data_IF_936140228439
#
_entry.id   IF_936140228439
#
_cell.length_a   1.000
_cell.length_b   1.000
_cell.length_c   1.000
_cell.angle_alpha   90.00
_cell.angle_beta   90.00
_cell.angle_gamma   90.00
#
_symmetry.space_group_name_H-M   'P 1'
#
loop_
_entity.id
_entity.type
_entity.pdbx_description
1 polymer ?
#
# COMPACT_ATOMS: atom_id res chain seq x y z
N UNK A 1 12.23 -41.94 -15.33
CA UNK A 1 11.91 -40.99 -16.09
C UNK A 1 10.90 -39.93 -16.31
N UNK A 2 9.69 -40.59 -16.37
CA UNK A 2 8.19 -40.14 -16.50
C UNK A 2 7.91 -38.88 -15.49
N UNK A 3 8.30 -39.35 -13.65
CA UNK A 3 8.25 -38.77 -12.84
C UNK A 3 9.02 -37.37 -12.78
N UNK A 4 10.47 -37.24 -13.12
CA UNK A 4 11.48 -36.35 -13.76
C UNK A 4 11.30 -35.62 -14.30
N UNK A 5 10.62 -35.61 -15.45
CA UNK A 5 9.73 -34.78 -16.64
C UNK A 5 8.70 -34.16 -16.15
N UNK A 6 7.64 -35.03 -15.19
CA UNK A 6 6.72 -33.92 -14.54
C UNK A 6 6.91 -33.03 -13.63
N UNK A 7 8.34 -33.43 -13.26
CA UNK A 7 8.54 -32.15 -12.22
C UNK A 7 9.33 -31.21 -12.23
N UNK A 8 10.35 -31.65 -13.68
CA UNK A 8 10.51 -30.07 -14.86
C UNK A 8 9.53 -30.04 -15.35
N UNK A 9 8.34 -30.22 -15.82
CA UNK A 9 7.50 -29.76 -16.20
C UNK A 9 6.48 -28.49 -15.54
N UNK A 10 6.22 -29.02 -14.21
CA UNK A 10 5.35 -28.22 -13.14
C UNK A 10 6.72 -27.38 -12.18
N UNK A 11 7.53 -27.27 -12.11
CA UNK A 11 8.59 -26.71 -11.30
C UNK A 11 9.39 -25.52 -12.39
N UNK A 12 9.55 -25.77 -13.51
CA UNK A 12 10.90 -25.58 -14.37
C UNK A 12 10.80 -23.88 -14.60
N UNK A 13 9.29 -23.36 -14.68
CA UNK A 13 9.12 -22.18 -14.71
C UNK A 13 7.72 -21.47 -13.65
N UNK A 14 8.14 -22.11 -12.52
CA UNK A 14 7.42 -21.70 -11.68
C UNK A 14 7.96 -20.46 -10.76
N UNK A 15 7.06 -19.46 -10.89
CA UNK A 15 7.67 -18.10 -9.95
C UNK A 15 7.15 -18.56 -8.56
N UNK A 16 8.03 -18.63 -7.60
CA UNK A 16 7.17 -18.86 -6.56
C UNK A 16 6.33 -17.89 -5.42
N UNK A 17 5.37 -18.32 -4.95
CA UNK A 17 4.28 -17.47 -4.63
C UNK A 17 4.04 -17.92 -2.85
N UNK A 18 4.02 -16.94 -2.24
CA UNK A 18 3.76 -16.76 -0.55
C UNK A 18 2.96 -17.99 -0.42
N UNK A 19 3.39 -19.11 0.22
CA UNK A 19 2.40 -20.17 0.84
C UNK A 19 1.17 -19.61 1.92
N UNK A 20 0.11 -19.90 1.63
CA UNK A 20 -0.91 -19.42 2.72
C UNK A 20 -1.69 -18.10 2.52
N UNK A 21 -0.82 -17.07 1.65
CA UNK A 21 -1.53 -16.07 1.35
C UNK A 21 -2.99 -16.17 0.77
N UNK A 22 -3.68 -15.66 1.46
CA UNK A 22 -5.40 -15.69 0.85
C UNK A 22 -5.67 -14.10 0.26
N UNK A 23 -4.98 -12.97 0.86
CA UNK A 23 -5.92 -12.18 0.07
C UNK A 23 -4.25 -11.41 0.36
N UNK A 24 -4.10 -10.59 -0.95
CA UNK A 24 -3.02 -9.88 -1.37
C UNK A 24 -3.76 -8.29 -1.85
N UNK A 25 -2.75 -7.54 -0.72
CA UNK A 25 -3.44 -5.90 -0.81
C UNK A 25 -1.68 -5.08 -1.35
N UNK A 26 -1.77 -3.89 -1.62
CA UNK A 26 -0.80 -3.07 -2.09
C UNK A 26 -1.34 -1.47 -1.79
N UNK A 27 -0.40 -0.82 -1.16
CA UNK A 27 -0.53 0.15 -0.72
C UNK A 27 0.13 1.66 -1.29
N UNK A 28 -0.10 2.54 -1.51
CA UNK A 28 1.27 3.64 -2.36
C UNK A 28 1.54 4.39 -0.67
N UNK A 29 3.12 4.70 -0.56
CA UNK A 29 3.27 5.81 0.80
C UNK A 29 3.56 6.63 0.00
N UNK A 30 2.94 7.60 -0.35
CA UNK A 30 3.25 8.88 -0.80
C UNK A 30 3.46 9.82 -0.34
N UNK A 31 4.89 10.06 -1.02
CA UNK A 31 5.63 11.65 -0.51
C UNK A 31 5.27 12.54 -1.12
N UNK A 32 5.33 13.66 -0.26
CA UNK A 32 4.90 15.34 -0.83
C UNK A 32 6.52 16.08 -0.47
N UNK A 33 6.71 17.03 -1.75
CA UNK A 33 7.63 17.95 -0.96
C UNK A 33 6.95 18.94 -0.70
N UNK A 34 7.45 19.09 0.80
CA UNK A 34 6.76 20.57 1.79
C UNK A 34 8.38 21.65 1.66
N UNK A 35 7.67 22.91 2.25
CA UNK A 35 8.54 23.52 2.36
C UNK A 35 9.54 23.33 3.76
N UNK A 36 9.27 22.73 4.75
CA UNK A 36 9.41 22.17 5.80
C UNK A 36 10.70 20.61 5.45
N UNK A 37 10.80 19.91 4.56
CA UNK A 37 10.93 18.77 3.81
C UNK A 37 9.63 17.77 3.54
N UNK A 38 10.19 16.29 3.36
CA UNK A 38 9.46 15.13 2.83
C UNK A 38 8.28 15.33 4.30
N UNK A 39 7.02 14.60 3.25
CA UNK A 39 5.92 14.34 4.35
C UNK A 39 5.33 13.41 3.37
N UNK A 40 4.75 12.42 4.43
CA UNK A 40 3.80 11.18 4.02
C UNK A 40 2.64 11.78 3.77
N UNK A 41 1.64 11.57 3.13
CA UNK A 41 0.36 11.60 3.02
C UNK A 41 -0.52 10.06 3.35
N UNK A 42 -1.32 10.69 4.45
CA UNK A 42 -2.32 9.25 4.88
C UNK A 42 -3.70 10.22 4.78
N UNK A 43 -4.67 8.82 5.22
CA UNK A 43 -6.12 9.20 4.52
C UNK A 43 -6.76 8.64 5.96
N UNK A 44 -7.68 8.98 6.67
CA UNK A 44 -8.88 8.31 7.36
C UNK A 44 -10.25 7.69 6.90
N UNK A 45 -10.05 6.21 7.11
CA UNK A 45 -11.57 5.32 6.75
C UNK A 45 -12.47 6.70 6.74
N UNK A 46 -13.08 6.55 5.60
CA UNK A 46 -14.71 6.94 6.42
C UNK A 46 -15.60 5.82 7.07
N UNK A 47 -16.66 6.56 7.84
CA UNK A 47 -17.31 5.84 8.29
C UNK A 47 -18.51 4.41 7.82
N UNK A 48 -18.39 4.64 6.68
CA UNK A 48 -19.72 3.86 5.94
C UNK A 48 -18.76 2.02 5.57
N UNK A 49 -16.98 2.19 5.96
CA UNK A 49 -16.44 1.28 5.87
C UNK A 49 -16.16 0.25 6.87
N UNK A 50 -15.56 -0.73 6.58
CA UNK A 50 -14.72 -1.67 7.44
C UNK A 50 -13.28 -0.67 7.97
N UNK A 51 -13.10 -0.31 9.15
CA UNK A 51 -11.67 -0.22 9.75
C UNK A 51 -12.09 1.74 9.73
N UNK A 52 -13.46 1.55 9.70
CA UNK A 52 -13.66 3.30 10.23
C UNK A 52 -13.22 4.12 11.34
N UNK A 53 -12.11 5.31 11.04
CA UNK A 53 -11.68 6.41 11.53
C UNK A 53 -10.45 5.44 11.34
N UNK A 54 -9.72 4.42 10.87
CA UNK A 54 -8.14 4.07 11.17
C UNK A 54 -7.86 5.05 9.88
N UNK A 55 -6.33 5.70 10.26
CA UNK A 55 -5.39 5.76 9.66
C UNK A 55 -4.75 4.88 8.69
N UNK A 56 -4.37 5.49 7.23
CA UNK A 56 -3.96 4.12 6.67
C UNK A 56 -3.18 4.82 5.17
N UNK A 57 -2.36 4.35 5.11
CA UNK A 57 -2.01 4.76 3.44
C UNK A 57 -3.33 4.60 2.33
N UNK A 58 -3.35 5.05 1.30
CA UNK A 58 -4.18 4.59 0.26
C UNK A 58 -4.07 3.11 -0.68
N UNK A 59 -4.42 2.52 -0.79
CA UNK A 59 -4.05 1.19 -1.46
C UNK A 59 -5.71 0.58 -0.74
N UNK A 60 -5.27 -0.98 -1.64
CA UNK A 60 -6.70 -1.74 -1.57
C UNK A 60 -6.31 -3.41 -2.13
N UNK A 61 -6.96 -3.89 -2.50
CA UNK A 61 -6.69 -5.30 -2.44
C UNK A 61 -6.74 -5.37 -4.11
N UNK A 62 -5.34 -6.51 -4.37
CA UNK A 62 -4.78 -6.62 -5.65
C UNK A 62 -6.16 -7.78 -6.38
N UNK A 63 -6.04 -7.24 -7.65
CA UNK A 63 -6.80 -7.86 -8.80
C UNK A 63 -5.99 -8.90 -9.24
N UNK A 64 -6.53 -9.99 -9.61
CA UNK A 64 -5.97 -11.31 -10.55
C UNK A 64 -4.93 -10.40 -11.84
N UNK A 65 -3.45 -11.18 -11.54
CA UNK A 65 -2.59 -10.19 -12.63
C UNK A 65 -2.30 -8.99 -12.33
N UNK A 66 -2.68 -8.34 -11.06
CA UNK A 66 -2.31 -6.95 -11.08
C UNK A 66 -0.83 -7.04 -10.59
N UNK A 67 -0.06 -6.19 -10.69
CA UNK A 67 1.17 -5.98 -10.28
C UNK A 67 0.72 -4.87 -8.64
N UNK A 68 1.77 -5.12 -7.90
CA UNK A 68 1.80 -4.21 -6.61
C UNK A 68 1.70 -2.91 -6.87
N UNK A 69 2.31 -2.19 -7.97
CA UNK A 69 2.38 -1.19 -8.28
C UNK A 69 1.22 -0.36 -8.86
N UNK A 70 0.49 -1.00 -10.07
CA UNK A 70 -0.44 -1.04 -10.93
C UNK A 70 -1.60 -0.83 -9.51
N UNK A 71 -1.66 -1.92 -8.69
CA UNK A 71 -2.95 -2.14 -7.99
C UNK A 71 -2.44 -0.33 -6.86
N UNK A 72 -1.35 -0.26 -6.46
CA UNK A 72 -1.08 1.06 -5.73
C UNK A 72 -1.94 2.50 -6.27
N UNK A 73 -1.35 2.10 -7.47
CA UNK A 73 -2.04 3.63 -8.17
C UNK A 73 -3.04 3.58 -8.30
N UNK A 74 -3.78 2.47 -8.84
CA UNK A 74 -5.39 2.64 -9.07
C UNK A 74 -6.12 2.75 -8.14
N UNK A 75 -6.05 2.35 -6.57
CA UNK A 75 -6.70 2.62 -5.57
C UNK A 75 -6.79 3.98 -4.92
N UNK A 76 -5.23 4.50 -5.26
CA UNK A 76 -4.77 6.34 -5.22
C UNK A 76 -5.67 7.11 -5.99
N UNK A 77 -5.98 6.45 -7.38
CA UNK A 77 -6.86 7.48 -8.57
C UNK A 77 -7.89 7.20 -7.65
N UNK A 78 -8.81 5.77 -7.08
CA UNK A 78 -9.86 6.00 -6.79
C UNK A 78 -9.97 6.93 -6.00
N UNK A 79 -9.31 6.58 -4.86
CA UNK A 79 -9.37 7.04 -3.02
C UNK A 79 -9.43 8.59 -3.06
N UNK A 80 -8.25 8.89 -3.69
CA UNK A 80 -7.61 10.47 -3.34
C UNK A 80 -7.86 11.42 -4.83
N UNK A 81 -8.12 10.46 -6.20
CA UNK A 81 -7.92 11.32 -7.56
C UNK A 81 -7.28 11.85 -8.11
N UNK A 82 -5.83 11.44 -7.11
CA UNK A 82 -4.21 11.41 -7.57
C UNK A 82 -4.04 10.98 -8.85
N UNK A 83 -3.91 11.55 -10.65
CA UNK A 83 -3.46 10.52 -11.50
C UNK A 83 -2.19 10.31 -12.06
N UNK A 84 -2.07 8.71 -11.85
CA UNK A 84 -0.57 7.71 -12.11
C UNK A 84 0.03 8.23 -12.52
N UNK A 85 0.14 9.32 -13.31
CA UNK A 85 1.23 10.20 -13.85
C UNK A 85 1.51 11.24 -13.79
N UNK A 86 1.00 11.70 -12.20
CA UNK A 86 1.78 12.63 -11.15
C UNK A 86 2.57 11.75 -9.92
N UNK A 87 2.81 10.63 -9.89
CA UNK A 87 3.46 9.75 -8.90
C UNK A 87 4.39 9.14 -9.68
N UNK A 88 5.99 9.65 -9.35
CA UNK A 88 6.69 9.10 -9.56
C UNK A 88 7.44 7.63 -8.47
N UNK A 89 7.19 6.62 -9.08
CA UNK A 89 7.32 5.66 -8.39
C UNK A 89 8.98 5.49 -8.30
N UNK A 90 9.27 5.46 -6.36
CA UNK A 90 10.72 5.48 -6.20
C UNK A 90 10.92 3.83 -5.70
N UNK A 91 9.95 3.09 -5.68
CA UNK A 91 10.43 1.76 -5.11
C UNK A 91 9.54 1.05 -4.28
N UNK A 92 9.81 -0.37 -3.71
CA UNK A 92 9.06 -1.18 -2.94
C UNK A 92 9.67 -1.59 -1.46
N UNK A 93 8.92 -1.02 -0.74
CA UNK A 93 9.46 -2.07 0.84
C UNK A 93 9.37 -3.30 1.13
N UNK A 94 9.53 -3.63 2.16
CA UNK A 94 9.49 -5.44 2.82
C UNK A 94 7.66 -5.50 3.04
N UNK A 95 7.17 -6.51 2.26
CA UNK A 95 5.72 -6.67 2.75
C UNK A 95 5.72 -7.41 4.37
N UNK A 96 4.34 -7.12 4.52
CA UNK A 96 3.70 -7.76 6.12
C UNK A 96 2.51 -8.69 5.53
N UNK A 97 3.16 -10.03 6.65
CA UNK A 97 2.18 -10.60 5.88
C UNK A 97 1.53 -11.19 8.21
N UNK A 98 0.40 -11.15 7.59
CA UNK A 98 -0.21 -11.79 9.33
C UNK A 98 -0.82 -13.13 9.25
N UNK A 99 -0.96 -13.72 10.26
CA UNK A 99 -1.33 -14.90 10.22
C UNK A 99 -2.67 -15.04 9.84
N UNK A 100 -3.64 -14.79 9.46
CA UNK A 100 -4.47 -14.75 8.37
C UNK A 100 -4.73 -15.08 7.04
N UNK A 101 -3.22 -15.04 6.85
CA UNK A 101 -3.25 -14.99 5.44
C UNK A 101 -3.45 -13.58 4.23
N UNK A 102 -3.30 -12.48 5.26
CA UNK A 102 -3.17 -11.19 4.64
C UNK A 102 -1.45 -11.13 4.37
N UNK A 103 -1.35 -10.42 3.11
CA UNK A 103 -0.20 -9.92 2.74
C UNK A 103 -0.42 -8.30 2.27
N UNK A 104 0.22 -7.46 2.53
CA UNK A 104 0.48 -6.66 2.34
C UNK A 104 1.58 -5.74 1.48
N UNK A 105 1.75 -5.05 0.34
CA UNK A 105 2.84 -4.56 -0.23
C UNK A 105 3.16 -3.24 -0.59
N UNK A 106 3.43 -2.54 0.24
CA UNK A 106 3.77 -1.21 0.22
C UNK A 106 4.78 -0.77 -1.54
N UNK A 107 4.48 0.21 -1.22
CA UNK A 107 5.00 0.79 -2.73
C UNK A 107 4.82 2.30 -2.35
N UNK A 108 6.29 2.83 -2.53
CA UNK A 108 6.99 4.33 -2.35
C UNK A 108 6.53 4.94 -3.47
N UNK A 109 5.87 6.39 -3.66
CA UNK A 109 5.98 6.84 -4.79
C UNK A 109 5.71 8.18 -4.01
N UNK A 110 6.75 9.65 -4.75
CA UNK A 110 6.86 10.76 -4.67
C UNK A 110 5.59 11.26 -5.67
N UNK A 111 4.29 12.28 -5.51
CA UNK A 111 3.45 12.90 -5.93
C UNK A 111 3.96 14.09 -6.19
N UNK A 112 3.95 14.71 -7.51
CA UNK A 112 3.71 16.18 -8.02
C UNK A 112 2.89 17.34 -7.66
N UNK A 113 3.60 18.86 -7.61
CA UNK A 113 2.49 19.46 -7.17
C UNK A 113 1.26 19.48 -7.73
N UNK A 114 1.44 19.22 -9.26
CA UNK A 114 -0.20 18.76 -9.93
C UNK A 114 -0.69 18.06 -8.98
N UNK A 115 -0.84 16.73 -8.54
CA UNK A 115 -1.05 15.55 -8.07
C UNK A 115 -1.41 16.32 -6.85
N UNK A 116 -0.80 16.78 -6.14
CA UNK A 116 -1.50 17.42 -4.83
C UNK A 116 -2.66 18.28 -5.30
N UNK A 117 -1.93 19.36 -6.33
CA UNK A 117 -3.43 20.09 -6.69
C UNK A 117 -4.79 19.06 -7.18
N UNK A 118 -4.65 18.26 -7.47
CA UNK A 118 -5.49 17.27 -7.49
C UNK A 118 -6.18 16.62 -6.95
N UNK A 119 -5.87 16.20 -6.13
CA UNK A 119 -5.85 15.78 -4.36
C UNK A 119 -7.65 15.76 -4.33
N UNK A 120 -8.43 15.21 -4.53
CA UNK A 120 -9.74 15.10 -3.87
C UNK A 120 -10.29 13.68 -3.14
N UNK A 121 -10.12 13.77 -2.07
CA UNK A 121 -10.91 12.56 -1.11
C UNK A 121 -12.22 12.27 -1.68
N UNK A 122 -12.35 10.53 -1.84
CA UNK A 122 -13.64 10.17 -2.39
C UNK A 122 -14.38 9.74 -0.84
N UNK A 123 -15.30 10.57 -0.88
CA UNK A 123 -16.06 10.71 0.28
C UNK A 123 -16.90 9.32 0.96
N UNK A 124 -16.80 8.62 -0.23
CA UNK A 124 -17.46 7.24 0.24
C UNK A 124 -16.89 6.23 0.74
N UNK A 125 -15.13 6.12 1.06
CA UNK A 125 -14.06 5.43 1.50
C UNK A 125 -13.33 6.70 2.13
N UNK A 126 -12.53 7.66 2.32
CA UNK A 126 -12.02 9.05 2.63
C UNK A 126 -12.67 9.59 3.40
N UNK A 127 -12.55 9.90 4.71
CA UNK A 127 -13.02 11.00 5.74
C UNK A 127 -12.28 11.78 5.83
N UNK A 128 -11.13 11.85 5.68
CA UNK A 128 -10.03 13.32 5.90
C UNK A 128 -8.93 12.85 5.02
N UNK A 129 -7.59 13.58 4.57
CA UNK A 129 -5.98 13.43 4.50
C UNK A 129 -5.63 14.23 5.29
N UNK A 130 -4.50 13.72 5.72
CA UNK A 130 -3.40 14.83 6.61
C UNK A 130 -2.22 14.25 6.25
N UNK A 131 -1.24 15.34 6.39
CA UNK A 131 0.42 14.49 6.27
C UNK A 131 1.27 14.66 7.71
N UNK A 132 2.42 14.02 7.50
CA UNK A 132 2.99 13.54 8.68
C UNK A 132 4.41 13.92 7.90
N UNK A 133 5.79 15.16 8.87
CA UNK A 133 6.76 14.88 7.93
C UNK A 133 7.58 13.85 8.11
N UNK A 134 8.51 13.27 7.37
CA UNK A 134 9.39 12.18 7.57
C UNK A 134 10.12 12.26 8.22
N UNK A 135 10.08 13.76 8.80
CA UNK A 135 11.51 13.65 10.39
C UNK A 135 10.93 13.14 11.62
N UNK A 136 9.91 13.50 11.34
CA UNK A 136 8.98 12.78 12.88
C UNK A 136 9.13 11.29 13.13
N UNK A 137 9.13 10.04 11.99
CA UNK A 137 9.30 8.96 12.00
C UNK A 137 10.75 9.00 11.98
N UNK A 138 11.61 9.52 11.76
CA UNK A 138 12.83 9.06 11.89
C UNK A 138 13.69 9.70 13.56
N UNK A 139 12.81 11.00 13.77
CA UNK A 139 12.92 10.98 15.77
C UNK A 139 12.33 10.93 16.40
N UNK A 140 11.48 9.83 16.44
CA UNK A 140 10.36 9.41 17.11
C UNK A 140 10.32 7.93 17.38
N UNK A 141 10.97 6.73 18.08
CA UNK A 141 10.76 5.98 17.90
C UNK A 141 9.14 5.10 18.30
N UNK A 142 8.99 4.24 17.84
CA UNK A 142 7.80 3.61 17.37
C UNK A 142 7.55 2.95 19.19
N UNK A 143 6.06 3.20 19.84
CA UNK A 143 5.69 3.18 21.26
C UNK A 143 5.31 1.13 20.74
N UNK A 144 6.31 0.23 22.22
CA UNK A 144 5.74 -0.63 21.78
C UNK A 144 4.11 -1.48 22.42
N UNK A 145 3.70 -2.10 22.17
CA UNK A 145 2.66 -2.52 22.51
C UNK A 145 2.09 -3.74 22.76
N UNK A 146 2.31 -4.68 23.83
CA UNK A 146 2.18 -6.01 24.17
C UNK A 146 0.44 -6.51 24.47
N UNK A 147 -0.16 -7.37 23.58
CA UNK A 147 -1.73 -7.91 24.07
C UNK A 147 -1.54 -9.36 23.73
N UNK A 148 -2.47 -10.10 24.92
CA UNK A 148 -2.25 -11.18 24.77
C UNK A 148 -3.76 -11.37 23.79
N UNK A 149 -3.06 -12.70 23.22
CA UNK A 149 -4.36 -13.48 22.04
C UNK A 149 -5.14 -14.12 23.11
N UNK A 150 -6.37 -13.66 23.11
CA UNK A 150 -8.08 -14.61 24.09
C UNK A 150 -8.38 -15.47 22.55
#
# INVERSE_FOLDING_TARGET
MRELELLRRRYGGHMPTLLGARHEYAVLCPLLEQPDGLHFLFEVRASAIRQAGETCFPGGRMEPGESPTDCALRETMEELAIPPSEIQILGRGDFICNQRGFLLRPVLGLVSAAGIAALHPAPAEVAEVFTVPLAFFRATPPALYSYELI
#
